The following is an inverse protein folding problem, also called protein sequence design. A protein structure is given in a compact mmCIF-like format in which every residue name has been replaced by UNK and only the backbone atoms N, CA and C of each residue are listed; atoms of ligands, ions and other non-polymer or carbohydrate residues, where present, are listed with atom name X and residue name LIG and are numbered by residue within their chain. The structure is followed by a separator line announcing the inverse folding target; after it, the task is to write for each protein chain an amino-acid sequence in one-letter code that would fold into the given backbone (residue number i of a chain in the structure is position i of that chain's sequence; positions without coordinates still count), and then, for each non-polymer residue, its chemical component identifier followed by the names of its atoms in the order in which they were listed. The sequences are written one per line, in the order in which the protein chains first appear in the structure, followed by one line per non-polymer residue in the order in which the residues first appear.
data_IF_840534886154
#
_entry.id   IF_840534886154
#
_cell.length_a   1.000
_cell.length_b   1.000
_cell.length_c   1.000
_cell.angle_alpha   90.00
_cell.angle_beta   90.00
_cell.angle_gamma   90.00
#
_symmetry.space_group_name_H-M   'P 1'
#
loop_
_entity.id
_entity.type
_entity.pdbx_description
1 polymer ?
#
# COMPACT_ATOMS: atom_id res chain seq x y z
N UNK A 1 4.39 6.20 15.89
CA UNK A 1 4.46 5.67 14.86
C UNK A 1 2.60 5.84 14.43
N UNK A 2 2.01 6.40 13.07
CA UNK A 2 0.33 6.98 13.35
C UNK A 2 -0.31 5.35 12.60
N UNK A 3 -0.67 4.62 13.36
CA UNK A 3 -1.50 3.39 12.98
C UNK A 3 -2.83 4.01 12.12
N UNK A 4 -2.75 3.95 10.79
CA UNK A 4 -3.73 4.43 10.44
C UNK A 4 -4.70 2.62 9.68
N UNK A 5 -6.46 2.96 10.38
CA UNK A 5 -6.85 1.70 9.96
C UNK A 5 -7.49 2.43 9.27
N UNK A 6 -7.55 1.81 7.64
CA UNK A 6 -8.85 2.41 7.08
C UNK A 6 -10.13 1.33 7.29
N UNK A 7 -11.37 1.90 7.81
CA UNK A 7 -12.19 1.61 8.01
C UNK A 7 -12.46 1.32 5.76
N UNK A 8 -13.93 0.75 5.69
CA UNK A 8 -13.78 0.10 4.03
C UNK A 8 -14.63 1.42 3.68
N UNK A 9 -14.70 2.23 4.38
CA UNK A 9 -15.60 3.66 3.95
C UNK A 9 -15.49 5.18 4.25
N UNK A 10 -13.91 5.38 5.31
CA UNK A 10 -13.96 6.11 5.66
C UNK A 10 -12.93 7.02 4.42
N UNK A 11 -13.32 8.16 4.33
CA UNK A 11 -12.75 9.75 3.12
C UNK A 11 -11.68 9.25 2.39
N UNK A 12 -12.10 9.17 1.32
CA UNK A 12 -11.02 8.91 -0.26
C UNK A 12 -9.98 9.54 0.37
N UNK A 13 -10.45 11.09 0.84
CA UNK A 13 -9.53 12.28 0.59
C UNK A 13 -8.20 11.70 1.69
N UNK A 14 -8.24 11.21 2.84
CA UNK A 14 -7.27 10.76 3.84
C UNK A 14 -6.34 10.05 2.80
N UNK A 15 -6.63 9.20 2.39
CA UNK A 15 -6.15 7.96 2.05
C UNK A 15 -5.28 8.80 0.40
N UNK A 16 -5.56 9.18 0.06
CA UNK A 16 -5.34 10.16 -1.24
C UNK A 16 -3.84 10.56 -0.16
N UNK A 17 -3.78 11.43 0.64
CA UNK A 17 -3.51 12.18 1.17
C UNK A 17 -2.01 11.38 1.85
N UNK A 18 -2.10 10.16 2.49
CA UNK A 18 -1.52 9.50 2.76
C UNK A 18 -0.28 9.12 2.04
N UNK A 19 -0.95 8.54 0.35
CA UNK A 19 0.08 8.13 -0.40
C UNK A 19 0.65 9.43 -1.26
N UNK A 20 0.02 10.08 -0.95
CA UNK A 20 1.01 11.34 -1.61
C UNK A 20 2.08 11.69 -1.24
N UNK A 21 1.84 11.30 0.47
CA UNK A 21 3.21 11.67 1.78
C UNK A 21 3.99 10.29 1.14
N UNK A 22 3.24 9.25 0.84
CA UNK A 22 4.79 7.74 1.17
C UNK A 22 5.10 8.07 -0.58
N UNK A 23 4.70 8.79 -1.34
CA UNK A 23 5.37 9.15 -2.82
C UNK A 23 6.63 9.91 -2.93
N UNK A 24 5.91 10.90 -2.26
CA UNK A 24 7.15 12.46 -2.29
C UNK A 24 8.16 11.66 -1.06
N UNK A 25 8.09 10.85 0.10
CA UNK A 25 9.15 10.75 0.49
C UNK A 25 9.70 8.69 0.09
N UNK A 26 9.45 8.16 -1.07
CA UNK A 26 9.88 7.57 -1.30
C UNK A 26 10.28 5.91 -0.24
N UNK A 27 9.58 6.36 0.64
CA UNK A 27 9.62 5.33 1.53
C UNK A 27 9.20 4.06 1.40
N UNK A 28 9.87 2.89 2.30
CA UNK A 28 9.59 1.50 2.34
C UNK A 28 8.38 1.41 3.01
N UNK A 29 7.11 0.55 2.50
CA UNK A 29 6.20 0.74 3.33
C UNK A 29 5.68 -0.75 3.72
N UNK A 30 4.75 -1.14 4.30
CA UNK A 30 4.24 -2.30 4.90
C UNK A 30 2.84 -1.69 4.80
N UNK A 31 1.83 -3.33 4.33
CA UNK A 31 0.32 -3.24 3.73
C UNK A 31 0.07 -4.58 4.18
N UNK A 32 -0.88 -4.22 5.19
CA UNK A 32 -1.96 -5.28 5.31
C UNK A 32 -2.69 -6.15 4.73
N UNK A 33 -3.11 -7.18 4.36
CA UNK A 33 -4.38 -7.48 3.52
C UNK A 33 -5.41 -7.93 4.19
N UNK A 34 -6.06 -7.76 3.27
CA UNK A 34 -8.09 -8.02 4.03
C UNK A 34 -8.58 -9.60 4.63
N UNK A 35 -8.02 -10.41 4.33
CA UNK A 35 -7.96 -11.78 4.41
C UNK A 35 -6.73 -12.42 4.89
N UNK A 36 -5.70 -11.83 4.87
CA UNK A 36 -4.77 -12.96 5.16
C UNK A 36 -3.56 -11.87 6.32
N UNK A 37 -4.40 -12.49 7.69
CA UNK A 37 -3.70 -11.73 8.55
C UNK A 37 -2.28 -11.92 9.13
N UNK A 38 -1.44 -13.24 8.43
CA UNK A 38 -0.26 -13.90 8.58
C UNK A 38 0.91 -13.31 7.19
N UNK A 39 0.17 -12.90 6.02
CA UNK A 39 1.36 -12.01 4.88
C UNK A 39 1.14 -10.55 5.11
N UNK A 40 2.23 -10.01 5.10
CA UNK A 40 2.33 -8.34 4.73
C UNK A 40 3.22 -8.46 3.49
N UNK A 41 2.32 -7.37 2.57
CA UNK A 41 3.53 -6.57 1.98
C UNK A 41 4.67 -5.82 1.73
N UNK A 42 5.78 -5.41 1.55
CA UNK A 42 6.60 -4.59 2.31
C UNK A 42 7.09 -4.24 0.66
N UNK A 43 7.42 -2.83 0.55
CA UNK A 43 7.59 -2.31 -0.89
C UNK A 43 7.79 -0.79 -1.28
N UNK A 44 8.05 -0.55 -2.34
CA UNK A 44 7.97 1.49 -2.10
C UNK A 44 7.20 1.48 -3.28
N UNK A 45 6.04 2.61 -3.35
CA UNK A 45 5.42 3.09 -4.07
C UNK A 45 6.08 3.63 -5.22
N UNK A 46 6.30 3.09 -6.32
CA UNK A 46 6.75 4.01 -7.40
C UNK A 46 5.65 4.81 -8.06
N UNK A 47 4.65 4.40 -7.94
CA UNK A 47 2.94 4.84 -8.81
C UNK A 47 2.06 4.31 -8.12
N UNK A 48 1.09 5.39 -8.14
CA UNK A 48 0.07 4.90 -7.37
C UNK A 48 -1.14 5.18 -8.62
N UNK A 49 -1.98 4.27 -8.84
CA UNK A 49 -3.55 4.58 -9.99
C UNK A 49 -3.52 5.53 -9.96
N UNK A 50 -3.83 6.71 -8.82
CA UNK A 50 -3.89 8.37 -9.01
C UNK A 50 -3.09 9.27 -9.17
N UNK A 51 -1.33 8.72 -9.48
CA UNK A 51 -0.64 9.72 -10.51
C UNK A 51 -1.23 9.74 -12.27
N UNK A 52 -1.73 8.76 -12.21
CA UNK A 52 -2.29 8.48 -13.89
C UNK A 52 -3.77 9.37 -13.67
N UNK A 53 -4.27 10.01 -12.49
CA UNK A 53 -5.36 10.74 -12.49
C UNK A 53 -5.46 12.13 -12.79
N UNK A 54 -4.17 13.00 -12.65
CA UNK A 54 -4.33 14.09 -12.92
C UNK A 54 -5.34 14.76 -14.02
N UNK A 55 -6.14 13.33 -14.91
CA UNK A 55 -6.95 13.84 -15.78
C UNK A 55 -8.53 12.96 -15.96
N UNK A 56 -9.24 14.25 -14.85
CA UNK A 56 -10.83 13.17 -14.95
C UNK A 56 -11.00 12.13 -15.63
N UNK A 57 -10.59 11.24 -14.76
CA UNK A 57 -11.12 9.77 -15.34
C UNK A 57 -10.44 8.77 -14.11
N UNK A 58 -11.79 8.03 -13.33
CA UNK A 58 -11.90 6.84 -12.75
C UNK A 58 -10.29 5.88 -12.84
N UNK A 59 -9.89 5.53 -11.31
CA UNK A 59 -9.39 4.68 -10.66
C UNK A 59 -9.96 4.68 -9.02
N UNK A 60 -11.69 4.41 -8.49
CA UNK A 60 -11.74 4.03 -7.50
C UNK A 60 -11.40 2.95 -7.00
N UNK A 61 -10.57 2.14 -7.44
CA UNK A 61 -9.90 0.69 -6.62
C UNK A 61 -8.97 1.65 -6.03
N UNK A 62 -7.99 2.39 -6.57
CA UNK A 62 -7.02 2.93 -5.04
C UNK A 62 -6.08 1.54 -5.50
N UNK A 63 -5.22 1.39 -6.78
CA UNK A 63 -4.68 0.65 -7.07
C UNK A 63 -2.91 0.91 -6.31
N UNK A 64 -2.10 -0.16 -6.22
CA UNK A 64 -0.44 0.47 -5.99
C UNK A 64 0.30 0.08 -6.86
N UNK A 65 1.22 0.50 -7.74
CA UNK A 65 2.52 -0.14 -8.19
C UNK A 65 3.67 -0.14 -7.05
N UNK A 66 4.41 -1.07 -6.54
CA UNK A 66 4.94 -1.05 -5.62
C UNK A 66 5.87 -2.27 -6.42
N UNK A 67 7.53 -1.29 -6.16
CA UNK A 67 8.76 -1.68 -5.90
C UNK A 67 9.89 -2.24 -5.34
N UNK A 68 10.76 -2.91 -5.91
CA UNK A 68 11.15 -3.96 -4.40
C UNK A 68 10.54 -4.77 -3.46
N UNK A 69 9.08 -5.22 -3.81
CA UNK A 69 8.04 -6.19 -3.23
C UNK A 69 8.62 -7.06 -2.43
N UNK A 70 8.02 -7.34 -1.43
CA UNK A 70 8.45 -8.60 -0.57
C UNK A 70 7.27 -8.87 0.40
N UNK A 71 6.65 -10.35 -0.28
CA UNK A 71 5.43 -11.07 0.86
C UNK A 71 6.34 -11.50 2.16
N UNK A 72 6.16 -11.09 3.08
CA UNK A 72 6.42 -11.26 4.54
C UNK A 72 5.71 -11.84 4.90
N UNK A 73 6.05 -13.24 6.06
CA UNK A 73 4.91 -14.54 6.51
C UNK A 73 5.64 -13.75 8.00
N UNK A 74 4.52 -13.52 8.78
CA UNK A 74 4.64 -13.04 10.34
C UNK A 74 4.83 -14.36 10.73
N UNK A 75 3.86 -15.12 10.89
CA UNK A 75 4.53 -16.39 11.37
C UNK A 75 5.09 -17.03 11.28
N UNK A 76 5.80 -17.13 9.97
CA UNK A 76 7.12 -18.01 9.89
C UNK A 76 8.17 -17.37 9.63
N UNK A 77 8.23 -15.87 9.75
CA UNK A 77 9.45 -15.09 9.43
C UNK A 77 10.35 -15.21 8.54
N UNK A 78 9.54 -15.65 7.58
CA UNK A 78 10.03 -15.95 5.58
C UNK A 78 9.91 -14.40 4.68
N UNK A 79 10.82 -14.09 3.92
CA UNK A 79 10.47 -13.30 3.05
C UNK A 79 10.49 -14.01 2.04
N UNK A 80 10.07 -12.97 0.81
CA UNK A 80 9.72 -13.56 -0.51
C UNK A 80 9.52 -12.61 -1.14
N UNK A 81 10.74 -12.61 -2.17
CA UNK A 81 10.90 -11.44 -3.31
C UNK A 81 10.07 -11.80 -4.21
N UNK A 82 9.12 -10.46 -4.12
CA UNK A 82 7.99 -10.26 -5.63
C UNK A 82 8.31 -9.19 -6.65
N UNK A 83 9.41 -8.39 -7.01
CA UNK A 83 9.76 -7.43 -7.96
C UNK A 83 8.76 -6.50 -7.71
N UNK A 84 8.30 -6.13 -8.82
CA UNK A 84 7.70 -5.00 -9.23
C UNK A 84 6.05 -5.96 -9.41
N UNK A 85 5.24 -5.57 -8.40
CA UNK A 85 3.38 -5.91 -8.80
C UNK A 85 2.59 -4.72 -8.68
N UNK A 86 1.31 -4.96 -9.19
CA UNK A 86 0.34 -4.15 -9.18
C UNK A 86 -0.52 -5.05 -7.64
N UNK A 87 -0.74 -4.04 -6.87
CA UNK A 87 -1.34 -4.81 -5.90
C UNK A 87 -2.94 -3.84 -6.01
N UNK A 88 -4.06 -4.43 -6.08
CA UNK A 88 -5.15 -4.38 -6.09
C UNK A 88 -5.54 -3.49 -5.01
N UNK A 89 -5.95 -2.00 -4.46
CA UNK A 89 -6.88 -1.54 -3.53
C UNK A 89 -8.07 -2.50 -2.65
N UNK A 90 -8.87 -2.82 -3.32
CA UNK A 90 -9.78 -3.68 -2.67
C UNK A 90 -9.26 -5.39 -1.53
N UNK A 91 -7.63 -5.13 -1.81
CA UNK A 91 -6.71 -5.94 -0.78
C UNK A 91 -6.43 -5.45 0.63
N UNK A 92 -6.47 -3.99 0.09
CA UNK A 92 -5.37 -2.83 0.85
C UNK A 92 -6.47 -2.90 1.90
N UNK A 93 -6.05 -2.99 3.36
CA UNK A 93 -6.84 -2.75 5.16
C UNK A 93 -5.54 -1.96 5.47
N UNK A 94 -4.64 -1.79 5.80
CA UNK A 94 -3.56 -0.92 6.56
C UNK A 94 -2.00 -0.70 5.55
N UNK A 95 -1.93 0.43 5.74
CA UNK A 95 -1.03 0.64 5.08
C UNK A 95 0.18 1.82 6.16
N UNK A 96 0.97 1.32 6.30
CA UNK A 96 2.07 1.82 7.87
C UNK A 96 3.66 2.21 6.71
N UNK A 97 4.36 3.00 7.16
CA UNK A 97 5.71 3.10 7.34
C UNK A 97 6.48 2.04 7.85
N UNK A 98 7.65 1.75 7.42
CA UNK A 98 8.60 0.81 7.70
C UNK A 98 9.26 2.04 8.69
N UNK A 99 9.52 1.98 9.61
CA UNK A 99 10.02 3.09 10.27
C UNK A 99 11.15 2.51 10.78
N UNK A 100 12.43 2.76 10.33
CA UNK A 100 13.44 3.06 10.78
C UNK A 100 14.19 4.56 10.90
#
# INVERSE_FOLDING_TARGET
MRLLVFPFFADFRIFQNLIFRFLQSKARIQIWLFEQKDARIEGRIICSGVDLMLHEGFDEYMNLVLDDAEEVNVKKKTRKSLGRILLKGDNITLMMNTGK
#
